data_IF_939711837887
#
_entry.id   IF_939711837887
#
_cell.length_a   1.000
_cell.length_b   1.000
_cell.length_c   1.000
_cell.angle_alpha   90.00
_cell.angle_beta   90.00
_cell.angle_gamma   90.00
#
_symmetry.space_group_name_H-M   'P 1'
#
loop_
_entity.id
_entity.type
_entity.pdbx_description
1 polymer ?
#
# COMPACT_ATOMS: atom_id res chain seq x y z
N UNK A 1 -10.55 23.34 21.90
CA UNK A 1 -11.54 24.31 21.86
C UNK A 1 -11.87 25.17 20.66
N UNK A 2 -12.84 25.42 20.00
CA UNK A 2 -12.91 25.62 18.55
C UNK A 2 -14.24 26.84 18.62
N UNK A 3 -14.34 28.08 18.53
CA UNK A 3 -15.18 28.97 18.36
C UNK A 3 -15.09 29.87 17.03
N UNK A 4 -16.25 29.79 16.16
CA UNK A 4 -16.14 30.65 15.05
C UNK A 4 -16.88 32.03 15.47
N UNK A 5 -16.49 32.70 14.73
CA UNK A 5 -16.97 34.06 14.18
C UNK A 5 -17.78 34.35 13.17
N UNK A 6 -19.20 33.77 13.47
CA UNK A 6 -19.89 34.18 11.76
C UNK A 6 -20.23 35.65 11.57
N UNK A 7 -20.26 36.14 10.14
CA UNK A 7 -20.74 37.21 9.75
C UNK A 7 -21.59 37.16 8.65
N UNK A 8 -22.25 38.25 8.91
CA UNK A 8 -23.59 38.10 7.63
C UNK A 8 -22.41 38.21 6.29
N UNK A 9 -23.02 37.41 5.43
CA UNK A 9 -22.38 37.29 3.95
C UNK A 9 -22.67 38.47 3.07
N UNK A 10 -23.14 39.04 3.16
CA UNK A 10 -23.57 40.89 2.35
C UNK A 10 -23.73 40.22 1.17
N UNK A 11 -24.17 39.26 0.20
CA UNK A 11 -23.95 38.91 -0.89
C UNK A 11 -22.49 38.06 -1.34
N UNK A 12 -21.54 38.06 -0.23
CA UNK A 12 -20.43 37.63 -0.72
C UNK A 12 -20.38 36.06 -0.71
N UNK A 13 -19.26 35.46 -1.54
CA UNK A 13 -19.06 34.45 -1.95
C UNK A 13 -18.37 33.40 -1.07
N UNK A 14 -18.48 32.29 -0.45
CA UNK A 14 -17.82 31.68 -0.05
C UNK A 14 -16.47 31.06 -0.57
N UNK A 15 -14.76 31.71 0.04
CA UNK A 15 -13.75 31.55 -0.29
C UNK A 15 -13.25 30.60 -0.71
N UNK A 16 -13.79 29.37 -0.64
CA UNK A 16 -13.47 27.82 -0.67
C UNK A 16 -14.55 27.13 -1.87
N UNK A 17 -15.51 26.80 -1.66
CA UNK A 17 -16.60 26.63 -2.28
C UNK A 17 -17.03 27.53 -3.48
N UNK A 18 -17.07 28.82 -3.25
CA UNK A 18 -17.54 29.87 -4.43
C UNK A 18 -19.67 30.08 -3.97
N UNK A 19 -19.92 29.07 -2.79
CA UNK A 19 -21.06 29.33 -2.85
C UNK A 19 -21.80 30.36 -2.19
N UNK A 20 -22.97 31.20 -2.52
CA UNK A 20 -23.61 32.52 -1.63
C UNK A 20 -24.50 31.45 -0.39
N UNK A 21 -24.40 32.52 0.72
CA UNK A 21 -24.79 32.21 1.94
C UNK A 21 -25.40 33.05 2.43
N UNK A 22 -26.08 33.02 3.26
CA UNK A 22 -26.28 34.47 4.72
C UNK A 22 -25.26 34.49 5.38
N UNK A 23 -24.71 33.92 5.98
CA UNK A 23 -23.92 33.32 7.03
C UNK A 23 -22.04 33.29 5.99
N UNK A 24 -20.85 33.90 6.49
CA UNK A 24 -19.79 33.54 6.12
C UNK A 24 -18.79 33.55 7.64
N UNK A 25 -18.03 32.53 7.75
CA UNK A 25 -16.96 32.79 8.70
C UNK A 25 -15.48 32.99 7.87
N UNK A 26 -15.19 34.08 8.90
CA UNK A 26 -13.71 34.23 8.67
C UNK A 26 -12.49 34.03 9.46
N UNK A 27 -12.83 34.86 10.98
CA UNK A 27 -11.84 34.06 11.75
C UNK A 27 -12.49 33.16 12.59
N UNK A 28 -11.78 32.70 13.41
CA UNK A 28 -11.84 31.61 14.51
C UNK A 28 -11.27 31.68 15.64
N UNK A 29 -10.93 31.68 17.13
CA UNK A 29 -10.39 31.08 18.06
C UNK A 29 -10.36 29.69 18.17
N UNK A 30 -8.80 28.72 18.31
CA UNK A 30 -8.95 27.72 18.82
C UNK A 30 -7.98 27.81 19.78
N UNK A 31 -8.17 26.63 20.85
CA UNK A 31 -7.55 26.21 21.90
C UNK A 31 -7.58 25.12 22.14
N UNK A 32 -6.37 24.86 23.24
CA UNK A 32 -5.97 22.90 23.04
C UNK A 32 -7.34 22.04 23.45
N UNK A 33 -7.61 21.45 22.89
CA UNK A 33 -9.14 20.95 23.34
C UNK A 33 -8.80 19.44 24.35
N UNK A 34 -9.86 18.73 24.66
CA UNK A 34 -9.14 17.33 25.19
C UNK A 34 -7.83 16.10 24.53
N UNK A 35 -6.80 16.01 25.52
CA UNK A 35 -6.32 14.22 24.70
C UNK A 35 -6.82 13.94 25.68
N UNK A 36 -6.22 12.21 24.86
CA UNK A 36 -6.48 10.89 25.65
C UNK A 36 -5.64 10.85 27.01
N UNK A 37 -6.10 10.54 28.40
CA UNK A 37 -5.07 10.52 28.87
C UNK A 37 -3.95 9.66 28.91
N UNK A 38 -2.86 9.30 29.60
CA UNK A 38 -1.74 8.27 29.29
C UNK A 38 -2.41 7.23 30.10
N UNK A 39 -2.43 6.01 29.49
CA UNK A 39 -2.84 4.82 30.09
C UNK A 39 -4.38 4.40 30.09
N UNK A 40 -5.21 5.48 29.59
CA UNK A 40 -6.49 5.02 29.45
C UNK A 40 -6.95 3.69 28.41
N UNK A 41 -7.84 3.20 28.35
CA UNK A 41 -7.73 2.03 27.58
C UNK A 41 -7.92 2.87 26.21
N UNK A 42 -7.12 1.79 24.98
CA UNK A 42 -7.61 2.52 23.25
C UNK A 42 -9.01 2.48 22.84
N UNK A 43 -9.10 3.60 22.79
CA UNK A 43 -10.33 3.63 22.02
C UNK A 43 -10.03 3.57 20.52
N UNK A 44 -10.44 2.08 20.15
CA UNK A 44 -10.02 1.68 17.85
C UNK A 44 -11.40 2.30 17.46
N UNK A 45 -10.52 3.26 16.75
CA UNK A 45 -11.29 4.08 15.74
C UNK A 45 -12.11 3.09 14.56
N UNK A 46 -13.48 2.56 14.46
CA UNK A 46 -13.91 1.31 13.44
C UNK A 46 -13.31 2.15 11.77
N UNK A 47 -12.76 3.12 11.98
CA UNK A 47 -12.66 3.60 10.00
C UNK A 47 -10.58 3.56 10.31
N UNK A 48 -9.90 3.43 11.28
CA UNK A 48 -8.81 3.27 11.14
C UNK A 48 -7.85 1.66 11.28
N UNK A 49 -7.03 1.54 10.16
CA UNK A 49 -6.41 0.20 10.44
C UNK A 49 -5.10 0.51 11.47
N UNK A 50 -4.78 -0.49 12.28
CA UNK A 50 -3.75 -0.47 13.04
C UNK A 50 -2.31 -1.35 13.11
N UNK A 51 -1.75 -1.29 13.73
CA UNK A 51 -0.42 -2.11 13.62
C UNK A 51 0.27 -2.03 15.05
N UNK A 52 0.37 -3.48 15.51
CA UNK A 52 0.91 -3.94 16.71
C UNK A 52 1.89 -2.88 16.97
N UNK A 53 2.24 -2.53 18.01
CA UNK A 53 4.27 -1.97 18.55
C UNK A 53 4.85 -3.24 18.50
N UNK A 54 6.24 -2.92 18.10
CA UNK A 54 7.27 -3.75 18.51
C UNK A 54 7.30 -4.84 19.34
N UNK A 55 7.41 -5.89 19.76
CA UNK A 55 7.27 -7.02 20.74
C UNK A 55 6.31 -6.86 21.63
N UNK A 56 4.62 -6.20 20.99
CA UNK A 56 3.69 -6.18 21.70
C UNK A 56 3.54 -5.68 23.35
N UNK A 57 4.63 -4.86 23.35
CA UNK A 57 4.23 -3.89 24.31
C UNK A 57 4.05 -2.14 24.04
N UNK A 58 3.11 -2.12 25.24
CA UNK A 58 1.99 -0.90 24.36
C UNK A 58 0.91 -1.28 23.52
N UNK A 59 -0.03 0.15 23.49
CA UNK A 59 -0.62 0.22 22.33
C UNK A 59 -0.32 -0.03 20.61
N UNK A 60 -1.59 -0.71 20.17
CA UNK A 60 -1.12 -0.73 18.47
C UNK A 60 -1.19 1.48 18.37
N UNK A 61 -0.63 1.20 16.91
CA UNK A 61 -0.47 2.54 15.98
C UNK A 61 -1.38 2.54 15.01
N UNK A 62 -1.90 3.62 14.62
CA UNK A 62 -3.21 4.00 13.78
C UNK A 62 -1.54 3.66 12.49
N UNK A 63 -1.81 2.82 11.03
CA UNK A 63 -1.43 3.22 9.86
C UNK A 63 -1.70 4.45 9.34
N UNK A 64 -0.49 4.78 8.77
CA UNK A 64 -0.31 6.06 8.19
C UNK A 64 0.00 6.44 7.30
N UNK A 65 0.08 7.03 6.12
CA UNK A 65 0.73 7.33 5.03
C UNK A 65 2.33 6.99 5.21
N UNK A 66 3.29 7.24 4.54
CA UNK A 66 4.41 7.29 4.40
C UNK A 66 4.62 7.63 2.74
N UNK A 67 5.77 8.54 3.30
CA UNK A 67 6.34 9.51 2.31
C UNK A 67 6.67 8.09 0.85
N UNK A 68 6.56 8.78 -0.48
CA UNK A 68 7.02 8.08 -1.47
C UNK A 68 6.29 6.60 -1.71
N UNK A 69 5.24 6.07 -0.92
CA UNK A 69 4.56 4.81 -0.79
C UNK A 69 3.21 4.86 -1.37
N UNK A 70 2.87 4.60 -2.68
CA UNK A 70 1.47 4.21 -2.91
C UNK A 70 0.43 3.56 -2.11
N UNK A 71 -0.74 4.21 -1.88
CA UNK A 71 -1.30 3.43 -0.36
C UNK A 71 -1.53 1.77 -1.13
N UNK A 72 -1.98 1.32 -2.47
CA UNK A 72 -2.12 -0.18 -2.36
C UNK A 72 -1.47 -0.82 -1.96
N UNK A 73 0.46 -0.46 -1.76
CA UNK A 73 1.12 -1.51 -1.17
C UNK A 73 1.33 -1.78 0.25
N UNK A 74 0.06 -1.12 1.07
CA UNK A 74 -0.87 -1.31 2.33
C UNK A 74 -2.40 -2.13 2.34
N UNK A 75 -2.61 -2.48 0.73
CA UNK A 75 -3.97 -3.07 0.80
C UNK A 75 -3.94 -4.14 1.88
N UNK A 76 -2.95 -5.38 1.71
CA UNK A 76 -3.29 -6.28 2.92
C UNK A 76 -3.66 -5.65 3.80
N UNK A 77 -2.71 -4.81 4.75
CA UNK A 77 -2.50 -4.21 6.13
C UNK A 77 -4.20 -3.05 6.56
N UNK A 78 -4.40 -3.04 5.50
CA UNK A 78 -6.00 -1.83 5.28
C UNK A 78 -7.30 -2.92 5.39
N UNK A 79 -7.13 -4.31 4.62
CA UNK A 79 -8.21 -4.63 4.29
C UNK A 79 -8.33 -6.07 4.97
N UNK A 80 -7.08 -6.88 4.86
CA UNK A 80 -6.92 -8.45 5.06
C UNK A 80 -6.86 -8.32 6.15
N UNK A 81 -7.46 -9.86 6.84
CA UNK A 81 -7.36 -10.94 7.55
C UNK A 81 -6.68 -12.33 7.93
N UNK A 82 -5.40 -12.33 7.60
CA UNK A 82 -4.82 -13.36 7.35
C UNK A 82 -5.32 -14.44 8.58
N UNK A 83 -6.32 -14.74 9.45
CA UNK A 83 -6.44 -15.14 10.18
C UNK A 83 -5.12 -15.44 11.46
N UNK A 84 -4.29 -14.40 11.90
CA UNK A 84 -3.66 -14.77 13.06
C UNK A 84 -3.93 -14.33 14.37
N UNK A 85 -3.64 -15.36 15.14
CA UNK A 85 -3.98 -15.06 16.64
C UNK A 85 -3.98 -13.13 17.07
N UNK A 86 -4.86 -12.96 17.75
CA UNK A 86 -4.20 -11.20 18.61
C UNK A 86 -2.98 -11.00 18.80
N UNK A 87 -2.83 -10.15 18.49
CA UNK A 87 -1.66 -9.01 18.27
C UNK A 87 -0.88 -9.94 17.77
N UNK A 88 -0.65 -10.50 16.59
CA UNK A 88 0.30 -10.58 15.45
C UNK A 88 -0.31 -10.00 13.91
N UNK A 89 0.57 -9.69 13.00
CA UNK A 89 -0.32 -8.97 12.09
C UNK A 89 -1.33 -7.50 12.27
N UNK A 90 -1.52 -6.47 10.81
CA UNK A 90 -2.38 -5.31 11.15
C UNK A 90 -3.40 -5.47 11.67
N UNK A 91 -4.39 -4.72 12.56
CA UNK A 91 -5.64 -4.72 13.14
C UNK A 91 -6.61 -3.76 11.92
N UNK A 92 -7.28 -4.72 11.02
CA UNK A 92 -7.97 -3.71 10.27
C UNK A 92 -9.17 -2.98 10.67
N UNK A 93 -9.63 -2.22 10.14
CA UNK A 93 -10.73 -1.14 10.40
C UNK A 93 -11.96 -2.40 10.36
N UNK A 94 -12.84 -2.05 11.68
CA UNK A 94 -13.67 -2.91 11.72
C UNK A 94 -15.09 -2.58 11.59
N UNK A 95 -15.21 -1.42 10.91
CA UNK A 95 -16.27 -1.32 10.05
C UNK A 95 -16.08 -2.24 8.88
N UNK A 96 -15.16 -2.62 8.28
CA UNK A 96 -15.16 -3.80 6.99
C UNK A 96 -15.49 -4.98 7.54
N UNK A 97 -15.64 -5.48 8.79
CA UNK A 97 -16.17 -6.90 9.31
C UNK A 97 -18.04 -6.77 9.29
N UNK A 98 -18.29 -5.09 9.37
CA UNK A 98 -19.60 -4.99 9.19
C UNK A 98 -20.21 -4.81 7.48
N UNK A 99 -19.49 -4.32 7.21
CA UNK A 99 -19.89 -5.02 5.56
C UNK A 99 -19.53 -5.96 5.57
N UNK A 100 -18.95 -6.86 5.45
CA UNK A 100 -18.24 -8.50 5.45
C UNK A 100 -20.45 -8.82 6.38
N UNK A 101 -20.22 -9.13 7.01
CA UNK A 101 -22.07 -9.24 7.45
C UNK A 101 -23.17 -9.04 7.18
N UNK A 102 -23.02 -7.30 6.60
CA UNK A 102 -24.48 -6.85 5.12
C UNK A 102 -24.17 -7.63 4.85
N UNK A 103 -23.25 -7.86 3.63
CA UNK A 103 -22.79 -9.19 2.43
C UNK A 103 -23.36 -10.03 2.57
N UNK A 104 -23.16 -11.24 3.50
CA UNK A 104 -23.85 -12.17 3.24
C UNK A 104 -25.34 -12.64 4.04
N UNK A 105 -25.54 -10.95 4.84
CA UNK A 105 -27.33 -10.84 5.11
C UNK A 105 -28.27 -10.54 3.91
N UNK A 106 -27.45 -9.91 3.32
CA UNK A 106 -28.23 -9.27 1.86
C UNK A 106 -27.53 -10.43 0.35
N UNK A 107 -27.32 -11.41 0.71
CA UNK A 107 -26.97 -12.15 -0.60
C UNK A 107 -26.22 -11.37 -1.17
N UNK A 108 -24.88 -10.85 -1.27
CA UNK A 108 -24.50 -10.08 -1.95
C UNK A 108 -23.77 -11.07 -2.48
N UNK A 109 -23.55 -10.85 -4.17
CA UNK A 109 -22.08 -12.18 -4.58
C UNK A 109 -20.84 -11.53 -4.10
N UNK A 110 -20.27 -12.35 -3.88
CA UNK A 110 -18.78 -12.75 -3.32
C UNK A 110 -17.84 -12.26 -4.07
N UNK A 111 -17.99 -12.42 -5.69
CA UNK A 111 -17.13 -11.76 -6.70
C UNK A 111 -17.50 -9.97 -6.90
N UNK A 112 -18.55 -9.44 -6.17
CA UNK A 112 -18.79 -8.20 -6.35
C UNK A 112 -17.11 -7.02 -5.30
N UNK A 113 -17.36 -6.13 -5.42
CA UNK A 113 -15.98 -5.40 -5.33
C UNK A 113 -16.76 -4.11 -4.34
N UNK A 114 -16.34 -4.02 -3.32
CA UNK A 114 -16.41 -2.43 -2.48
C UNK A 114 -15.76 -1.80 -2.72
N UNK A 115 -16.09 -0.11 -3.17
CA UNK A 115 -14.94 0.78 -3.12
C UNK A 115 -14.52 1.42 -1.83
N UNK A 116 -13.67 1.22 -1.44
CA UNK A 116 -13.03 1.75 -0.09
C UNK A 116 -12.40 3.04 -0.46
N UNK A 117 -12.82 4.04 0.13
CA UNK A 117 -11.88 5.54 0.71
C UNK A 117 -10.98 5.53 1.74
N UNK A 118 -9.71 5.66 1.10
CA UNK A 118 -9.07 5.61 1.99
C UNK A 118 -8.28 6.94 2.33
N UNK A 119 -8.25 8.07 3.25
CA UNK A 119 -8.11 9.11 3.54
C UNK A 119 -7.06 9.12 4.74
N UNK A 120 -5.99 10.10 4.75
CA UNK A 120 -4.86 9.98 5.30
C UNK A 120 -4.02 11.62 5.23
N UNK A 121 -3.29 11.77 6.40
CA UNK A 121 -2.46 12.96 6.54
C UNK A 121 -1.06 12.60 6.52
N UNK A 122 0.19 12.23 6.32
CA UNK A 122 1.35 12.47 6.69
C UNK A 122 1.87 14.08 7.10
N UNK A 123 2.00 14.10 8.60
CA UNK A 123 2.67 15.40 9.49
C UNK A 123 3.74 15.26 9.86
N UNK A 124 4.72 16.64 10.63
CA UNK A 124 5.84 16.59 11.18
C UNK A 124 5.55 15.69 13.07
N UNK A 125 4.40 15.45 13.04
CA UNK A 125 3.29 14.83 14.09
C UNK A 125 3.04 16.28 15.19
N UNK A 126 3.31 17.67 14.69
CA UNK A 126 3.01 18.56 15.00
C UNK A 126 1.92 19.34 14.12
N UNK A 127 2.39 20.35 13.33
CA UNK A 127 1.57 21.44 12.68
C UNK A 127 1.84 21.10 11.26
N UNK A 128 3.07 20.77 10.85
CA UNK A 128 2.90 20.48 9.09
C UNK A 128 2.67 19.54 8.40
N UNK A 129 1.99 19.96 7.54
CA UNK A 129 1.53 18.48 6.98
C UNK A 129 2.26 19.18 5.95
N UNK A 130 2.84 17.57 5.21
CA UNK A 130 3.27 17.27 4.26
C UNK A 130 2.65 16.27 2.63
N UNK A 131 2.07 16.01 3.37
CA UNK A 131 1.18 15.29 2.18
C UNK A 131 -0.41 14.78 2.72
N UNK A 132 -1.27 14.65 1.93
CA UNK A 132 -2.74 14.54 1.83
C UNK A 132 -2.58 13.18 0.84
N UNK A 133 -3.34 11.92 1.66
CA UNK A 133 -3.67 11.21 0.36
C UNK A 133 -5.52 10.77 0.94
N UNK A 134 -6.10 10.64 -0.62
CA UNK A 134 -6.87 10.77 -0.45
C UNK A 134 -7.59 9.83 -1.53
N UNK A 135 -7.60 8.67 -1.80
CA UNK A 135 -7.39 7.40 -2.67
C UNK A 135 -8.85 6.18 -2.70
N UNK A 136 -9.20 5.84 -3.51
CA UNK A 136 -10.16 4.74 -3.76
C UNK A 136 -9.53 3.49 -3.94
N UNK A 137 -9.78 2.39 -3.13
CA UNK A 137 -9.28 1.10 -3.63
C UNK A 137 -10.13 0.76 -3.55
N UNK A 138 -10.39 -0.83 -4.83
CA UNK A 138 -11.62 -1.41 -4.98
C UNK A 138 -11.23 -3.08 -4.14
N UNK A 139 -11.85 -3.41 -3.30
CA UNK A 139 -11.88 -4.40 -2.56
C UNK A 139 -13.12 -5.64 -2.45
N UNK A 140 -12.39 -6.90 -3.43
CA UNK A 140 -13.62 -8.16 -3.64
C UNK A 140 -14.07 -8.52 -2.05
N UNK A 141 -15.28 -9.00 -2.18
CA UNK A 141 -15.88 -8.98 -0.88
C UNK A 141 -15.24 -10.49 -0.52
N UNK A 142 -14.70 -11.40 -1.20
CA UNK A 142 -14.53 -12.68 -1.47
C UNK A 142 -13.20 -12.93 -0.35
N UNK A 143 -12.24 -11.60 -0.86
CA UNK A 143 -11.24 -11.21 -0.21
C UNK A 143 -11.16 -10.93 1.63
N UNK A 144 -12.38 -10.48 2.11
CA UNK A 144 -13.01 -10.41 3.25
C UNK A 144 -12.29 -11.44 4.21
N UNK A 145 -13.15 -12.39 3.75
CA UNK A 145 -13.47 -13.63 4.18
C UNK A 145 -12.67 -14.86 3.97
N UNK A 146 -11.35 -14.65 3.30
CA UNK A 146 -10.36 -15.67 2.62
C UNK A 146 -9.15 -15.28 3.65
N UNK A 147 -8.77 -16.09 4.62
CA UNK A 147 -7.43 -16.08 5.14
C UNK A 147 -6.36 -16.24 3.92
N UNK A 148 -6.47 -17.59 3.79
CA UNK A 148 -5.68 -17.60 2.61
C UNK A 148 -5.78 -16.83 1.30
N UNK A 149 -6.31 -16.09 0.87
CA UNK A 149 -6.02 -14.96 -0.07
C UNK A 149 -5.44 -13.91 0.18
N UNK A 150 -5.84 -14.00 1.61
CA UNK A 150 -4.95 -12.82 2.82
C UNK A 150 -3.54 -12.88 2.96
N UNK A 151 -2.89 -14.44 3.11
CA UNK A 151 -1.72 -14.61 3.32
C UNK A 151 -0.98 -14.49 2.11
N UNK A 152 -2.20 -15.09 0.85
CA UNK A 152 -1.03 -14.89 -0.72
C UNK A 152 -0.74 -13.67 -0.86
N UNK A 153 -1.88 -12.45 -0.83
CA UNK A 153 -1.31 -11.25 -1.03
C UNK A 153 -0.68 -10.50 -0.48
N UNK A 154 -0.44 -10.70 1.29
CA UNK A 154 0.40 -10.22 2.16
C UNK A 154 2.05 -10.62 1.86
N UNK A 155 1.95 -11.95 1.25
CA UNK A 155 3.52 -12.53 0.57
C UNK A 155 3.99 -11.91 -1.00
N UNK A 156 2.64 -11.66 -1.78
CA UNK A 156 3.06 -11.42 -2.75
C UNK A 156 3.33 -9.98 -2.57
N UNK A 157 2.88 -9.07 -1.99
CA UNK A 157 3.56 -7.59 -1.58
C UNK A 157 4.84 -7.15 -1.12
N UNK A 158 4.92 -8.70 -0.34
CA UNK A 158 6.92 -8.47 0.54
C UNK A 158 7.30 -9.03 -0.22
N UNK A 159 6.98 -9.87 -1.45
CA UNK A 159 7.78 -10.36 -2.54
C UNK A 159 7.99 -9.18 -3.30
N UNK A 160 7.01 -7.93 -3.82
CA UNK A 160 7.59 -6.84 -4.01
C UNK A 160 8.61 -6.29 -3.47
N UNK A 161 8.41 -5.64 -2.28
CA UNK A 161 9.39 -5.03 -1.25
C UNK A 161 10.86 -6.13 -1.35
N UNK A 162 11.04 -7.02 -1.37
CA UNK A 162 11.83 -7.75 -1.50
C UNK A 162 12.72 -7.50 -2.61
N UNK A 163 12.20 -7.21 -3.89
CA UNK A 163 12.45 -7.44 -5.00
C UNK A 163 12.95 -5.88 -5.39
N UNK A 164 12.54 -4.56 -4.93
CA UNK A 164 12.89 -3.42 -4.41
C UNK A 164 14.78 -3.28 -3.86
N UNK A 165 14.61 -4.00 -2.85
CA UNK A 165 15.73 -4.07 -2.00
C UNK A 165 16.88 -5.08 -2.94
N UNK A 166 16.58 -5.81 -3.97
CA UNK A 166 17.73 -6.25 -4.85
C UNK A 166 17.98 -5.78 -5.88
N UNK A 167 16.82 -4.64 -6.86
CA UNK A 167 17.03 -3.36 -7.29
C UNK A 167 18.36 -2.24 -6.55
N UNK A 168 18.12 -1.72 -5.40
CA UNK A 168 18.63 -0.84 -4.46
C UNK A 168 20.17 -1.53 -4.75
N UNK A 169 19.78 -2.74 -3.73
CA UNK A 169 21.60 -3.73 -4.02
C UNK A 169 22.00 -3.54 -5.51
N UNK A 170 21.48 -4.18 -6.41
CA UNK A 170 22.02 -4.03 -7.65
C UNK A 170 22.96 -2.63 -8.34
N UNK A 171 21.72 -1.46 -7.83
CA UNK A 171 22.48 -0.79 -8.45
C UNK A 171 23.51 0.11 -7.38
N UNK A 172 23.62 -0.21 -6.41
CA UNK A 172 25.04 0.22 -5.62
C UNK A 172 25.99 -0.49 -5.25
N UNK A 173 25.94 -1.77 -6.07
CA UNK A 173 27.25 -2.25 -6.52
C UNK A 173 27.85 -1.83 -7.59
N UNK A 174 27.15 -1.79 -8.75
CA UNK A 174 27.42 -1.87 -10.06
C UNK A 174 27.41 0.03 -10.49
N UNK A 175 26.31 0.54 -10.44
CA UNK A 175 26.16 2.10 -10.83
C UNK A 175 26.12 3.00 -9.93
N UNK A 176 26.33 2.65 -8.41
CA UNK A 176 26.65 3.88 -7.77
C UNK A 176 27.93 3.81 -7.23
N UNK A 177 28.82 5.15 -7.51
CA UNK A 177 29.73 5.92 -6.90
C UNK A 177 29.78 6.39 -5.23
N UNK A 178 31.04 5.87 -4.96
CA UNK A 178 30.86 6.30 -3.55
C UNK A 178 30.88 7.53 -3.29
N UNK A 179 30.11 8.55 -3.51
CA UNK A 179 30.19 9.91 -3.72
C UNK A 179 28.18 9.94 -3.26
N UNK A 180 27.82 9.10 -4.12
CA UNK A 180 26.14 8.80 -3.92
C UNK A 180 25.69 9.40 -4.91
N UNK A 181 26.16 9.51 -6.31
CA UNK A 181 26.38 10.78 -7.41
C UNK A 181 24.72 10.25 -8.41
N UNK A 182 24.54 9.29 -8.27
CA UNK A 182 23.30 8.61 -8.85
C UNK A 182 22.12 8.89 -7.99
N UNK A 183 22.18 8.72 -6.65
CA UNK A 183 21.02 8.41 -6.24
C UNK A 183 19.82 9.21 -6.26
N UNK A 184 19.80 10.31 -6.55
CA UNK A 184 18.16 10.79 -7.62
C UNK A 184 17.84 9.67 -8.68
N UNK A 185 18.19 9.04 -9.55
CA UNK A 185 18.30 8.28 -10.75
C UNK A 185 17.39 6.74 -9.88
N UNK A 186 18.52 6.56 -8.53
CA UNK A 186 18.12 4.96 -8.37
C UNK A 186 16.76 5.45 -7.80
N UNK A 187 16.59 6.62 -6.97
CA UNK A 187 15.25 6.83 -6.02
C UNK A 187 13.80 6.85 -7.33
N UNK A 188 13.93 7.41 -8.70
CA UNK A 188 13.36 7.63 -9.32
C UNK A 188 13.06 6.04 -10.58
N UNK A 189 14.36 5.45 -10.30
CA UNK A 189 13.97 3.84 -10.65
C UNK A 189 13.09 3.04 -9.44
N UNK A 190 12.97 3.40 -8.08
CA UNK A 190 11.93 2.47 -7.31
C UNK A 190 10.57 3.08 -7.14
N UNK A 191 10.55 4.39 -7.56
CA UNK A 191 9.13 4.94 -8.05
C UNK A 191 8.73 4.67 -8.91
N UNK A 192 9.38 4.74 -10.37
CA UNK A 192 8.96 4.05 -11.83
C UNK A 192 8.10 2.29 -11.61
N UNK A 193 9.34 1.50 -10.60
CA UNK A 193 9.27 0.36 -10.63
C UNK A 193 7.40 -0.24 -9.29
N UNK A 194 7.41 1.13 -8.58
CA UNK A 194 5.97 0.67 -7.90
C UNK A 194 4.78 1.38 -8.65
N UNK A 195 5.10 1.74 -9.21
CA UNK A 195 4.20 3.07 -9.97
C UNK A 195 3.49 1.66 -11.15
N UNK A 196 4.76 1.22 -11.91
CA UNK A 196 4.11 -0.13 -13.05
C UNK A 196 3.62 -1.14 -12.52
N UNK A 197 3.68 -1.60 -11.42
CA UNK A 197 2.68 -2.48 -10.81
C UNK A 197 1.75 -2.64 -10.00
N UNK A 198 0.91 -1.36 -10.05
CA UNK A 198 -0.44 -1.21 -9.75
C UNK A 198 -1.62 -1.74 -10.71
N UNK A 199 -1.39 -1.73 -12.02
CA UNK A 199 -2.55 -2.48 -12.56
C UNK A 199 -1.96 -4.34 -12.20
N UNK A 200 -1.24 -4.34 -12.22
CA UNK A 200 -1.15 -6.07 -12.28
C UNK A 200 -0.94 -6.50 -10.46
N UNK A 201 -1.26 -5.75 -9.34
CA UNK A 201 -1.15 -5.87 -8.37
C UNK A 201 -3.02 -5.94 -8.06
N UNK A 202 -4.08 -4.87 -8.99
CA UNK A 202 -5.40 -5.31 -9.13
C UNK A 202 -5.63 -6.75 -9.57
N UNK A 203 -5.27 -6.71 -10.69
CA UNK A 203 -5.68 -8.47 -11.30
C UNK A 203 -5.27 -9.39 -10.58
N UNK A 204 -3.71 -9.31 -9.72
CA UNK A 204 -3.38 -10.10 -8.97
C UNK A 204 -4.30 -10.84 -7.64
N UNK A 205 -5.02 -9.41 -6.90
CA UNK A 205 -5.97 -9.00 -5.79
C UNK A 205 -7.22 -10.00 -6.45
N UNK A 206 -7.68 -9.53 -7.89
CA UNK A 206 -8.80 -9.85 -8.26
C UNK A 206 -8.64 -11.71 -8.59
N UNK A 207 -7.70 -12.29 -9.26
CA UNK A 207 -7.59 -13.02 -9.00
C UNK A 207 -7.00 -14.47 -7.81
N UNK A 208 -6.48 -13.45 -6.17
CA UNK A 208 -6.81 -14.40 -5.38
C UNK A 208 -8.47 -14.47 -4.78
N UNK A 209 -9.26 -13.61 -4.94
CA UNK A 209 -10.54 -13.01 -5.43
C UNK A 209 -11.50 -14.08 -5.47
N UNK A 210 -11.12 -14.44 -6.64
CA UNK A 210 -11.55 -15.57 -7.41
C UNK A 210 -11.36 -16.70 -6.95
N UNK A 211 -10.11 -16.92 -6.88
CA UNK A 211 -9.90 -18.16 -6.08
C UNK A 211 -10.57 -18.92 -4.52
N UNK A 212 -10.93 -17.56 -3.78
CA UNK A 212 -11.26 -17.73 -2.77
C UNK A 212 -13.08 -17.97 -2.24
N UNK A 213 -13.63 -18.08 -3.93
CA UNK A 213 -14.92 -18.35 -3.78
C UNK A 213 -15.69 -19.12 -3.37
N UNK A 214 -16.92 -18.96 -2.81
CA UNK A 214 -17.44 -20.32 -2.09
C UNK A 214 -18.07 -21.56 -2.60
N UNK A 215 -17.37 -22.31 -3.79
CA UNK A 215 -18.01 -23.63 -3.85
C UNK A 215 -16.20 -23.69 -4.77
N UNK A 216 -15.16 -24.22 -4.56
CA UNK A 216 -13.86 -24.68 -5.06
C UNK A 216 -13.36 -25.74 -4.26
N UNK A 217 -12.96 -26.67 -4.68
CA UNK A 217 -12.55 -27.58 -3.84
C UNK A 217 -10.89 -27.19 -2.78
N UNK A 218 -10.85 -27.65 -2.17
CA UNK A 218 -9.45 -26.85 -1.39
C UNK A 218 -8.36 -27.13 -2.34
N UNK A 219 -8.40 -28.22 -3.34
CA UNK A 219 -7.05 -28.51 -4.18
C UNK A 219 -7.00 -27.42 -5.52
N UNK A 220 -8.26 -26.83 -5.60
CA UNK A 220 -8.37 -25.95 -7.10
C UNK A 220 -8.44 -24.71 -6.19
N UNK A 221 -8.31 -24.31 -5.15
CA UNK A 221 -7.99 -22.96 -4.67
C UNK A 221 -6.44 -22.89 -4.66
N UNK A 222 -5.87 -23.63 -4.30
CA UNK A 222 -4.31 -24.06 -3.88
C UNK A 222 -3.61 -23.91 -5.31
N UNK A 223 -4.46 -24.55 -6.58
CA UNK A 223 -3.84 -24.40 -7.89
C UNK A 223 -4.23 -23.08 -8.66
N UNK A 224 -5.41 -22.39 -8.26
CA UNK A 224 -5.59 -21.30 -8.47
C UNK A 224 -4.85 -19.78 -7.67
N UNK A 225 -4.97 -20.30 -6.34
CA UNK A 225 -3.60 -19.08 -6.06
C UNK A 225 -2.54 -19.31 -6.30
N UNK A 226 -1.74 -20.68 -6.65
CA UNK A 226 -0.77 -20.39 -7.09
C UNK A 226 -0.49 -19.90 -8.71
N UNK A 227 -1.60 -20.40 -9.37
CA UNK A 227 -1.05 -19.49 -10.70
C UNK A 227 -1.01 -18.09 -10.60
N UNK A 228 -1.96 -17.42 -9.29
CA UNK A 228 -2.00 -15.89 -9.15
C UNK A 228 -0.73 -15.70 -8.62
N UNK A 229 -0.27 -16.15 -8.22
CA UNK A 229 1.47 -16.01 -7.79
C UNK A 229 2.56 -15.84 -8.79
N UNK A 230 2.56 -16.74 -9.20
CA UNK A 230 3.38 -17.44 -10.73
C UNK A 230 3.02 -15.79 -11.98
N UNK A 231 2.00 -15.74 -11.96
CA UNK A 231 1.59 -14.60 -12.99
C UNK A 231 2.20 -13.01 -11.96
N UNK A 232 1.98 -13.12 -10.54
CA UNK A 232 2.17 -11.52 -9.92
C UNK A 232 3.79 -11.65 -10.01
N UNK A 233 4.58 -12.46 -9.52
CA UNK A 233 6.07 -12.84 -9.76
C UNK A 233 6.85 -12.66 -10.69
N UNK A 234 6.06 -12.62 -12.24
CA UNK A 234 6.45 -12.69 -13.35
C UNK A 234 6.40 -11.47 -13.48
N UNK A 235 5.23 -10.61 -13.51
CA UNK A 235 4.94 -8.90 -13.28
C UNK A 235 6.17 -8.39 -12.65
N UNK A 236 6.02 -8.28 -10.94
CA UNK A 236 7.29 -8.19 -10.37
C UNK A 236 8.69 -7.98 -11.40
N UNK A 237 8.62 -9.15 -11.42
CA UNK A 237 10.58 -9.24 -11.98
C UNK A 237 10.41 -8.59 -13.13
N UNK A 238 9.59 -8.85 -14.23
CA UNK A 238 9.60 -7.98 -15.52
C UNK A 238 9.37 -6.47 -15.23
N UNK A 239 8.65 -5.94 -14.63
CA UNK A 239 8.65 -4.15 -13.79
C UNK A 239 10.05 -4.05 -13.18
N UNK A 240 10.56 -4.90 -12.04
CA UNK A 240 11.71 -4.91 -11.67
C UNK A 240 13.33 -4.44 -12.92
N UNK A 241 13.00 -5.36 -13.81
CA UNK A 241 14.58 -5.32 -14.66
C UNK A 241 13.75 -3.90 -15.69
N UNK A 242 12.83 -3.66 -16.21
CA UNK A 242 12.65 -2.81 -16.95
C UNK A 242 12.81 -1.33 -16.26
N UNK A 243 12.85 -1.72 -14.78
CA UNK A 243 13.00 -0.02 -13.95
C UNK A 243 14.69 -0.10 -14.49
N UNK A 244 14.92 -1.19 -13.36
CA UNK A 244 16.25 -0.98 -13.86
C UNK A 244 17.44 -0.58 -15.45
N UNK A 245 16.79 -1.07 -16.19
CA UNK A 245 17.41 -1.03 -17.42
C UNK A 245 17.00 0.29 -18.07
N UNK A 246 15.59 1.33 -18.21
CA UNK A 246 15.40 2.59 -18.10
C UNK A 246 16.17 3.45 -17.13
N UNK A 247 16.48 3.02 -15.95
CA UNK A 247 17.28 4.14 -15.36
C UNK A 247 18.78 4.19 -15.34
N UNK A 248 19.60 2.65 -15.59
CA UNK A 248 21.09 2.70 -15.75
C UNK A 248 21.12 3.33 -17.63
N UNK A 249 20.18 3.30 -18.57
CA UNK A 249 20.46 3.76 -19.55
C UNK A 249 20.82 5.39 -19.73
N UNK A 250 20.13 5.70 -18.45
CA UNK A 250 20.43 7.44 -17.94
C UNK A 250 21.59 8.19 -17.55
N UNK A 251 22.53 6.88 -17.26
CA UNK A 251 24.06 7.40 -16.94
C UNK A 251 25.19 8.04 -17.50
N UNK A 252 25.00 7.82 -18.46
CA UNK A 252 25.65 8.09 -19.98
C UNK A 252 26.33 7.04 -20.68
N UNK A 253 26.95 7.75 -21.63
CA UNK A 253 27.76 6.21 -23.11
C UNK A 253 29.14 6.14 -22.74
N UNK A 254 29.61 6.79 -21.92
CA UNK A 254 31.44 6.19 -21.97
C UNK A 254 31.32 5.13 -21.57
N UNK A 255 32.76 4.41 -22.06
CA UNK A 255 32.59 2.99 -21.81
C UNK A 255 33.00 2.34 -20.73
N UNK A 256 33.12 3.15 -19.36
CA UNK A 256 33.22 2.78 -18.02
C UNK A 256 32.06 2.81 -17.71
N UNK A 257 31.16 3.54 -17.98
CA UNK A 257 29.55 3.40 -17.83
C UNK A 257 28.63 2.45 -18.33
N UNK A 258 29.31 2.02 -20.02
CA UNK A 258 28.48 1.09 -20.66
C UNK A 258 28.77 -0.03 -19.79
N UNK A 259 30.52 -0.60 -19.71
CA UNK A 259 30.77 -1.84 -18.71
C UNK A 259 29.84 -2.23 -17.66
N UNK A 260 30.24 -1.27 -16.42
CA UNK A 260 29.33 -1.14 -15.23
C UNK A 260 27.38 -1.19 -15.68
N UNK A 261 26.68 -0.86 -16.59
CA UNK A 261 25.25 -0.88 -17.23
C UNK A 261 25.18 -2.09 -17.31
N UNK A 262 25.94 -2.67 -18.45
CA UNK A 262 26.18 -4.15 -18.75
C UNK A 262 26.12 -5.01 -17.44
N UNK A 263 27.12 -5.00 -16.49
CA UNK A 263 27.15 -5.91 -14.87
C UNK A 263 26.39 -5.69 -13.96
N UNK A 264 25.39 -4.48 -14.16
CA UNK A 264 24.30 -3.78 -13.39
C UNK A 264 23.21 -4.80 -13.37
N UNK A 265 23.36 -4.87 -14.85
CA UNK A 265 21.58 -5.67 -15.14
C UNK A 265 21.87 -7.18 -15.42
N UNK A 266 23.15 -7.45 -15.55
CA UNK A 266 23.04 -9.04 -15.41
C UNK A 266 23.31 -9.52 -13.95
N UNK A 267 23.89 -8.60 -13.41
CA UNK A 267 23.58 -8.98 -11.87
C UNK A 267 22.36 -8.69 -11.28
N UNK A 268 21.09 -7.65 -11.95
CA UNK A 268 20.05 -7.38 -11.42
C UNK A 268 19.20 -8.29 -11.39
N UNK A 269 19.08 -8.96 -13.57
CA UNK A 269 18.61 -10.22 -13.96
C UNK A 269 18.79 -11.93 -12.74
N UNK A 270 19.99 -11.58 -12.73
CA UNK A 270 20.26 -13.23 -11.80
C UNK A 270 19.49 -13.19 -10.53
N UNK A 271 19.42 -11.71 -9.53
CA UNK A 271 19.02 -11.90 -8.39
C UNK A 271 17.63 -11.77 -8.42
N UNK A 272 16.57 -11.54 -9.64
CA UNK A 272 15.47 -11.25 -9.79
C UNK A 272 15.24 -13.10 -10.41
N UNK A 273 15.61 -13.50 -11.15
CA UNK A 273 15.41 -14.78 -11.27
C UNK A 273 15.85 -15.79 -10.50
N UNK A 274 16.75 -15.58 -9.18
CA UNK A 274 17.17 -16.52 -7.88
C UNK A 274 15.35 -16.11 -6.96
N UNK A 275 15.08 -15.09 -6.77
CA UNK A 275 13.99 -14.84 -5.90
C UNK A 275 12.84 -15.13 -6.40
N UNK A 276 12.64 -15.15 -8.08
CA UNK A 276 11.37 -15.78 -8.75
C UNK A 276 11.33 -17.30 -8.51
N UNK A 277 12.80 -17.83 -8.90
CA UNK A 277 12.82 -19.69 -8.07
C UNK A 277 12.05 -19.90 -6.77
N UNK A 278 12.45 -18.92 -6.14
CA UNK A 278 11.90 -19.47 -4.71
C UNK A 278 10.72 -19.05 -3.85
N UNK A 279 10.02 -17.79 -5.15
CA UNK A 279 8.64 -17.74 -4.19
C UNK A 279 7.54 -18.59 -5.45
N UNK A 280 8.30 -18.17 -6.38
CA UNK A 280 7.17 -19.43 -7.39
C UNK A 280 7.98 -20.28 -8.13
N UNK A 281 7.98 -21.37 -7.42
CA UNK A 281 8.90 -22.43 -7.92
C UNK A 281 8.68 -23.21 -9.05
N UNK A 282 9.05 -23.51 -10.26
CA UNK A 282 8.24 -24.27 -11.40
C UNK A 282 7.36 -25.44 -11.45
N UNK A 283 7.61 -26.05 -10.51
CA UNK A 283 7.41 -27.11 -10.09
C UNK A 283 6.23 -27.16 -8.68
N UNK A 284 5.15 -27.81 -9.06
CA UNK A 284 4.29 -27.65 -7.69
C UNK A 284 3.07 -28.72 -8.40
#
# INVERSE_FOLDING_TARGET
QVRLHPEEARGRACARCGARGEWLVRTMVYNMGESRQGGAQLWQDPFAAYRPRKHGKGEPLPLRPRAGRALWRDYAALFLNPGRANGQGTIRPSVLAQIDLVAERAGWDAARSVGVRCIGMRTDMKAKVFEWVDEGLQVPLALLHSPQAAVEIEDGLAFGERLQGDLRYAWSQYLEERTGRHGTQRQRMLERYWASLAPDFERYALACAAAAGPSAADDEVDAALYAARRAWALAVCRAGQHAFEEAAAQLGDDAATLRERVQGQAFCRALTTKHRKEFAPDDR
#
